data_IF_595422945709
#
_entry.id   IF_595422945709
#
_cell.length_a   1.000
_cell.length_b   1.000
_cell.length_c   1.000
_cell.angle_alpha   90.00
_cell.angle_beta   90.00
_cell.angle_gamma   90.00
#
_symmetry.space_group_name_H-M   'P 1'
#
loop_
_entity.id
_entity.type
_entity.pdbx_description
1 polymer ?
#
# COMPACT_ATOMS: atom_id res chain seq x y z
N UNK A 1 -5.23 18.12 -17.29
CA UNK A 1 -6.84 16.85 -16.47
C UNK A 1 -7.62 18.14 -16.07
N UNK A 2 -7.07 19.29 -15.31
CA UNK A 2 -8.19 20.22 -14.83
C UNK A 2 -8.94 21.71 -15.85
N UNK A 3 -7.49 21.17 -16.83
CA UNK A 3 -7.98 22.35 -18.30
C UNK A 3 -9.57 22.25 -19.09
N UNK A 4 -8.82 20.54 -19.18
CA UNK A 4 -10.00 19.82 -19.74
C UNK A 4 -11.72 19.33 -19.60
N UNK A 5 -11.86 19.71 -18.68
CA UNK A 5 -13.15 19.52 -17.91
C UNK A 5 -13.41 18.38 -17.43
N UNK A 6 -14.93 18.15 -17.03
CA UNK A 6 -15.43 17.13 -16.85
C UNK A 6 -15.74 15.87 -17.83
N UNK A 7 -16.44 16.34 -19.27
CA UNK A 7 -16.54 16.10 -20.38
C UNK A 7 -14.74 15.69 -21.14
N UNK A 8 -14.42 16.74 -21.08
CA UNK A 8 -12.83 16.33 -21.39
C UNK A 8 -11.96 15.09 -20.99
N UNK A 9 -12.07 15.17 -19.41
CA UNK A 9 -11.78 13.68 -18.40
C UNK A 9 -12.39 12.40 -19.33
N UNK A 10 -14.02 12.53 -18.97
CA UNK A 10 -14.85 11.43 -19.62
C UNK A 10 -14.39 10.81 -20.49
N UNK A 11 -14.06 11.68 -22.06
CA UNK A 11 -13.70 11.08 -23.28
C UNK A 11 -12.18 10.22 -22.87
N UNK A 12 -11.36 11.40 -21.81
CA UNK A 12 -9.94 10.56 -22.18
C UNK A 12 -10.31 8.84 -20.95
N UNK A 13 -11.50 8.37 -19.91
CA UNK A 13 -11.54 7.23 -19.58
C UNK A 13 -12.48 6.36 -20.62
N UNK A 14 -13.32 6.81 -21.43
CA UNK A 14 -13.90 6.33 -23.27
C UNK A 14 -12.51 5.34 -23.33
N UNK A 15 -11.68 6.48 -23.84
CA UNK A 15 -10.59 6.14 -24.79
C UNK A 15 -9.26 5.64 -24.06
N UNK A 16 -9.28 5.42 -23.04
CA UNK A 16 -7.93 4.56 -22.18
C UNK A 16 -8.45 3.72 -21.25
N UNK A 17 -9.54 3.57 -21.04
CA UNK A 17 -9.98 2.50 -19.81
C UNK A 17 -10.01 1.09 -20.68
N UNK A 18 -10.58 0.74 -21.77
CA UNK A 18 -10.55 -0.10 -22.28
C UNK A 18 -9.43 -1.05 -22.26
N UNK A 19 -7.81 -0.06 -22.12
CA UNK A 19 -6.23 -0.75 -22.43
C UNK A 19 -6.31 -0.96 -20.93
N UNK A 20 -6.84 -1.13 -20.32
CA UNK A 20 -6.77 -1.56 -18.48
C UNK A 20 -6.19 -3.37 -18.83
N UNK A 21 -5.16 -3.47 -17.96
CA UNK A 21 -5.10 -4.89 -17.66
C UNK A 21 -6.34 -5.85 -16.79
N UNK A 22 -7.05 -6.50 -17.56
CA UNK A 22 -8.51 -7.49 -17.80
C UNK A 22 -8.05 -8.61 -17.14
N UNK A 23 -6.96 -8.89 -17.15
CA UNK A 23 -6.55 -10.25 -16.10
C UNK A 23 -4.68 -9.77 -15.75
N UNK A 24 -4.66 -9.77 -14.36
CA UNK A 24 -3.53 -9.63 -13.58
C UNK A 24 -2.98 -11.19 -13.06
N UNK A 25 -1.87 -11.74 -13.69
CA UNK A 25 -1.69 -12.64 -13.03
C UNK A 25 -1.13 -12.29 -12.21
N UNK A 26 -1.29 -13.00 -10.64
CA UNK A 26 -1.37 -13.14 -9.61
C UNK A 26 0.40 -13.38 -9.27
N UNK A 27 0.57 -12.08 -8.46
CA UNK A 27 1.74 -12.35 -8.47
C UNK A 27 2.55 -13.44 -7.09
N UNK A 28 1.86 -14.27 -6.87
CA UNK A 28 2.05 -15.06 -5.81
C UNK A 28 2.24 -16.54 -5.77
N UNK A 29 1.58 -16.86 -7.43
CA UNK A 29 1.78 -18.01 -7.98
C UNK A 29 3.48 -18.47 -8.39
N UNK A 30 3.71 -18.58 -8.41
CA UNK A 30 5.48 -19.14 -8.68
C UNK A 30 5.66 -19.77 -10.09
N UNK A 31 6.13 -19.53 -10.71
CA UNK A 31 6.49 -20.03 -12.44
C UNK A 31 6.30 -21.31 -12.38
N UNK A 32 5.13 -21.86 -12.40
CA UNK A 32 4.73 -23.46 -13.43
C UNK A 32 4.44 -23.25 -14.51
N UNK A 33 5.12 -23.36 -15.25
CA UNK A 33 5.07 -23.44 -17.09
C UNK A 33 4.00 -24.63 -16.66
N UNK A 34 2.52 -23.28 -17.63
CA UNK A 34 1.67 -24.27 -18.36
C UNK A 34 2.17 -24.80 -19.80
N UNK A 35 2.81 -25.66 -19.94
CA UNK A 35 3.02 -26.52 -20.83
C UNK A 35 1.90 -27.63 -21.40
N UNK A 36 1.63 -27.26 -22.49
CA UNK A 36 0.51 -28.20 -22.72
C UNK A 36 1.31 -29.57 -23.37
N UNK A 37 0.36 -30.89 -22.74
CA UNK A 37 1.10 -32.27 -22.88
C UNK A 37 0.60 -32.59 -24.11
N UNK A 38 1.47 -32.79 -24.72
CA UNK A 38 2.29 -33.99 -25.58
C UNK A 38 3.79 -34.36 -25.66
N UNK A 39 3.60 -35.86 -25.71
CA UNK A 39 4.34 -36.59 -25.38
C UNK A 39 5.85 -36.74 -26.35
N UNK A 40 6.85 -36.77 -25.91
CA UNK A 40 7.81 -38.73 -25.99
C UNK A 40 9.28 -38.54 -24.95
N UNK A 41 9.51 -39.81 -24.80
CA UNK A 41 10.38 -40.08 -23.96
C UNK A 41 11.78 -39.86 -24.02
N UNK A 42 13.18 -39.57 -23.07
CA UNK A 42 14.29 -40.47 -22.73
C UNK A 42 15.16 -39.91 -23.35
N UNK A 43 16.59 -40.39 -23.04
CA UNK A 43 17.25 -39.27 -21.36
C UNK A 43 18.30 -38.81 -22.10
N UNK A 44 18.68 -37.91 -20.84
CA UNK A 44 20.54 -36.98 -20.43
C UNK A 44 21.48 -38.31 -20.97
N UNK A 45 22.44 -37.31 -21.10
CA UNK A 45 23.40 -37.52 -20.51
C UNK A 45 24.25 -35.92 -20.20
N UNK A 46 25.08 -35.78 -18.40
CA UNK A 46 25.61 -34.78 -17.88
C UNK A 46 26.93 -34.72 -18.64
N UNK A 47 27.02 -33.02 -18.57
CA UNK A 47 28.43 -32.72 -17.95
C UNK A 47 28.82 -31.49 -17.38
N UNK A 48 29.51 -31.56 -16.37
CA UNK A 48 30.43 -30.17 -15.52
C UNK A 48 31.21 -29.00 -16.59
N UNK A 49 30.96 -28.39 -16.76
CA UNK A 49 32.33 -27.13 -17.04
C UNK A 49 32.07 -26.57 -16.03
N UNK A 50 33.47 -25.98 -15.21
CA UNK A 50 33.35 -25.09 -14.51
C UNK A 50 34.10 -23.90 -15.49
N UNK A 51 33.76 -22.62 -14.96
CA UNK A 51 34.42 -21.38 -15.77
C UNK A 51 33.80 -19.79 -15.37
N UNK A 52 34.56 -19.35 -14.32
CA UNK A 52 34.82 -17.97 -14.10
C UNK A 52 33.82 -16.78 -14.49
N UNK A 53 34.20 -15.99 -13.10
CA UNK A 53 33.57 -14.64 -13.42
C UNK A 53 33.78 -13.70 -14.57
N UNK A 54 33.41 -13.24 -14.80
CA UNK A 54 33.86 -11.72 -15.54
C UNK A 54 32.38 -10.62 -15.14
N UNK A 55 32.38 -9.56 -14.34
CA UNK A 55 31.90 -8.36 -14.30
C UNK A 55 31.58 -7.56 -16.01
N UNK A 56 30.50 -7.36 -16.50
CA UNK A 56 30.60 -6.24 -17.32
C UNK A 56 29.06 -5.69 -16.85
N UNK A 57 29.24 -4.62 -16.47
CA UNK A 57 28.13 -3.33 -16.69
C UNK A 57 27.97 -2.65 -17.87
N UNK A 58 26.84 -3.17 -18.61
CA UNK A 58 26.83 -2.69 -19.68
C UNK A 58 25.26 -1.21 -19.34
N UNK A 59 25.87 -0.14 -19.53
CA UNK A 59 24.85 0.91 -19.09
C UNK A 59 24.27 0.54 -20.60
N UNK A 60 22.47 0.62 -20.47
CA UNK A 60 21.71 1.04 -21.56
C UNK A 60 21.66 2.52 -22.15
N UNK A 61 22.58 2.76 -23.16
CA UNK A 61 22.14 3.83 -24.28
C UNK A 61 22.52 3.37 -25.61
N UNK A 62 21.19 2.63 -26.14
CA UNK A 62 21.30 3.10 -27.96
C UNK A 62 22.54 2.54 -28.78
N UNK A 63 22.27 1.43 -29.22
CA UNK A 63 22.44 0.93 -30.68
C UNK A 63 21.69 0.36 -31.22
N UNK A 64 21.12 0.53 -32.17
CA UNK A 64 20.20 -0.47 -32.62
C UNK A 64 21.21 -1.10 -34.29
N UNK A 65 21.98 -2.18 -34.24
CA UNK A 65 22.18 -2.90 -35.51
C UNK A 65 21.60 -3.81 -35.87
N UNK A 66 20.98 -4.23 -37.00
CA UNK A 66 20.26 -5.55 -37.23
C UNK A 66 21.12 -5.79 -38.60
N UNK A 67 21.73 -7.10 -38.02
CA UNK A 67 22.33 -7.81 -39.35
C UNK A 67 20.76 -8.32 -40.47
N UNK A 68 21.46 -7.98 -40.92
CA UNK A 68 19.67 -8.81 -42.40
C UNK A 68 19.88 -10.29 -41.97
N UNK A 69 18.91 -10.66 -42.05
CA UNK A 69 19.18 -12.70 -42.68
C UNK A 69 18.25 -13.71 -41.91
N UNK A 70 16.92 -13.37 -41.31
CA UNK A 70 16.39 -14.55 -41.30
C UNK A 70 14.85 -13.87 -40.75
N UNK A 71 13.91 -14.65 -41.92
CA UNK A 71 12.09 -13.95 -41.52
C UNK A 71 11.65 -13.93 -40.12
N UNK A 72 12.02 -15.41 -39.46
CA UNK A 72 11.84 -15.92 -38.12
C UNK A 72 12.04 -14.44 -37.04
N UNK A 73 13.81 -13.85 -37.48
CA UNK A 73 14.00 -12.76 -36.30
C UNK A 73 13.12 -11.39 -36.54
N UNK A 74 12.88 -11.04 -37.95
CA UNK A 74 11.93 -10.07 -38.26
C UNK A 74 10.79 -10.22 -37.29
N UNK A 75 10.01 -11.82 -37.79
CA UNK A 75 8.66 -11.84 -36.94
C UNK A 75 8.97 -11.77 -35.66
N UNK A 76 10.09 -12.17 -35.15
CA UNK A 76 10.06 -12.26 -33.53
C UNK A 76 10.40 -10.69 -33.33
N UNK A 77 11.15 -10.04 -34.53
CA UNK A 77 11.42 -8.18 -33.70
C UNK A 77 9.79 -7.55 -33.92
N UNK A 78 8.74 -7.95 -34.55
CA UNK A 78 7.98 -7.18 -34.77
C UNK A 78 6.92 -7.75 -33.81
N UNK A 79 7.02 -8.87 -33.47
CA UNK A 79 6.07 -9.19 -32.12
C UNK A 79 6.56 -8.86 -30.77
N UNK A 80 8.04 -8.55 -30.46
CA UNK A 80 8.67 -7.64 -29.64
C UNK A 80 8.05 -6.20 -29.60
N UNK A 81 8.01 -5.70 -30.94
CA UNK A 81 7.83 -4.55 -30.95
C UNK A 81 6.09 -4.24 -30.01
N UNK A 82 5.18 -5.16 -31.10
CA UNK A 82 3.75 -5.21 -30.55
C UNK A 82 3.60 -5.21 -28.88
N UNK A 83 4.50 -6.46 -28.51
CA UNK A 83 4.23 -6.49 -27.39
C UNK A 83 5.11 -5.48 -25.88
N UNK A 84 5.95 -4.40 -26.66
CA UNK A 84 6.34 -3.33 -26.24
C UNK A 84 5.14 -2.30 -26.44
N UNK A 85 4.84 -1.83 -26.94
CA UNK A 85 3.63 -0.90 -27.98
C UNK A 85 2.62 -0.98 -26.47
N UNK A 86 2.21 -2.38 -26.49
CA UNK A 86 0.90 -2.70 -25.78
C UNK A 86 1.02 -2.94 -24.26
N UNK A 87 2.69 -2.92 -23.64
CA UNK A 87 2.99 -2.76 -22.35
C UNK A 87 3.00 -1.39 -21.80
N UNK A 88 3.55 -0.01 -23.34
CA UNK A 88 3.25 1.53 -23.30
C UNK A 88 2.00 1.53 -22.76
N UNK A 89 0.49 1.49 -23.96
CA UNK A 89 -0.51 1.21 -23.92
C UNK A 89 -0.62 1.48 -22.14
N UNK A 90 -0.75 0.11 -21.89
CA UNK A 90 -1.59 -0.46 -20.50
C UNK A 90 -0.62 0.42 -19.19
N UNK A 91 0.60 0.96 -19.59
CA UNK A 91 1.20 1.62 -18.30
C UNK A 91 0.39 3.06 -18.41
N UNK A 92 0.54 3.67 -19.57
CA UNK A 92 -0.42 4.89 -20.06
C UNK A 92 -1.83 5.25 -19.66
N UNK A 93 -3.11 4.13 -19.53
CA UNK A 93 -4.21 3.58 -19.25
C UNK A 93 -3.84 3.25 -17.83
N UNK A 94 -2.71 2.96 -17.11
CA UNK A 94 -2.88 2.70 -15.73
C UNK A 94 -3.13 4.24 -15.00
N UNK A 95 -2.31 4.81 -15.79
CA UNK A 95 -1.44 6.20 -15.24
C UNK A 95 -2.75 6.61 -15.21
N UNK A 96 -3.21 7.36 -16.65
CA UNK A 96 -4.04 8.26 -16.45
C UNK A 96 -5.03 8.19 -15.73
N UNK A 97 -6.29 6.58 -15.56
CA UNK A 97 -7.02 6.21 -14.95
C UNK A 97 -6.58 6.15 -13.04
N UNK A 98 -5.95 6.23 -12.93
CA UNK A 98 -5.19 6.28 -11.31
C UNK A 98 -4.76 7.56 -10.85
N UNK A 99 -4.71 8.87 -12.33
CA UNK A 99 -4.60 9.88 -11.73
C UNK A 99 -6.19 10.77 -11.78
N UNK A 100 -6.83 10.13 -13.01
CA UNK A 100 -8.09 10.61 -12.82
C UNK A 100 -8.87 10.28 -11.12
N UNK A 101 -8.76 9.05 -11.01
CA UNK A 101 -9.16 8.58 -9.98
C UNK A 101 -9.10 9.08 -8.32
N UNK A 102 -7.22 9.67 -8.34
CA UNK A 102 -6.88 9.83 -7.39
C UNK A 102 -6.70 11.68 -7.16
N UNK A 103 -6.99 11.98 -8.09
CA UNK A 103 -7.35 13.70 -8.27
C UNK A 103 -9.03 14.46 -7.62
N UNK A 104 -9.87 13.26 -8.33
CA UNK A 104 -11.14 13.81 -9.20
C UNK A 104 -12.26 12.42 -8.31
N UNK A 105 -11.81 12.35 -6.81
CA UNK A 105 -12.69 10.89 -6.20
C UNK A 105 -13.90 11.70 -6.19
N UNK A 106 -14.50 12.79 -5.74
CA UNK A 106 -15.66 13.49 -5.86
C UNK A 106 -16.35 12.93 -7.36
N UNK A 107 -16.10 13.18 -8.46
CA UNK A 107 -16.50 12.93 -9.83
C UNK A 107 -16.71 11.59 -9.74
N UNK A 108 -16.15 10.46 -8.87
CA UNK A 108 -16.00 9.20 -9.33
C UNK A 108 -16.87 7.77 -8.86
N UNK A 109 -17.69 8.61 -7.36
CA UNK A 109 -18.42 8.22 -6.39
C UNK A 109 -18.80 6.83 -6.74
N UNK A 110 -18.05 5.51 -6.26
CA UNK A 110 -18.40 4.59 -6.33
C UNK A 110 -19.26 3.85 -5.00
N UNK A 111 -19.46 4.79 -4.20
CA UNK A 111 -20.86 4.04 -3.33
C UNK A 111 -21.79 5.29 -3.43
N UNK A 112 -22.84 4.25 -3.76
CA UNK A 112 -24.57 4.40 -3.06
C UNK A 112 -24.37 4.60 -2.34
N UNK A 113 -25.30 5.93 -1.51
CA UNK A 113 -24.94 6.05 -0.51
C UNK A 113 -26.12 4.77 0.18
N UNK A 114 -25.14 4.46 1.11
CA UNK A 114 -25.65 3.35 2.22
C UNK A 114 -26.25 3.75 3.24
N UNK A 115 -27.54 4.39 2.77
CA UNK A 115 -28.32 5.03 3.85
C UNK A 115 -28.99 4.96 4.84
N UNK A 116 -28.68 4.54 6.07
CA UNK A 116 -29.68 4.24 7.06
C UNK A 116 -31.19 3.24 6.95
N UNK A 117 -30.64 2.14 7.43
CA UNK A 117 -32.36 1.65 7.96
C UNK A 117 -32.67 2.60 9.32
N UNK A 118 -33.86 3.10 9.51
CA UNK A 118 -34.25 3.68 10.62
C UNK A 118 -34.42 4.90 10.64
N UNK A 119 -36.17 5.15 10.22
CA UNK A 119 -36.30 6.41 10.91
C UNK A 119 -37.09 6.93 9.70
N UNK A 120 -38.62 7.07 9.95
CA UNK A 120 -39.73 7.45 8.85
C UNK A 120 -39.96 8.96 8.95
N UNK A 121 -40.16 9.56 7.50
CA UNK A 121 -39.99 10.88 7.59
C UNK A 121 -39.93 11.64 6.02
N UNK A 122 -41.21 11.06 5.52
CA UNK A 122 -41.59 11.55 4.07
C UNK A 122 -40.39 12.62 3.54
N UNK A 123 -39.22 11.68 2.56
CA UNK A 123 -38.31 12.18 1.33
C UNK A 123 -39.26 12.11 0.17
N UNK A 124 -39.57 12.99 -0.58
CA UNK A 124 -39.74 13.34 -1.86
C UNK A 124 -38.90 12.18 -2.71
N UNK A 125 -39.43 10.99 -3.67
CA UNK A 125 -39.23 10.29 -4.64
C UNK A 125 -38.47 10.78 -5.46
N UNK A 126 -37.14 10.63 -5.21
CA UNK A 126 -35.65 11.07 -6.56
C UNK A 126 -35.86 10.13 -7.75
N UNK A 127 -36.51 11.02 -8.50
CA UNK A 127 -36.53 10.48 -9.92
C UNK A 127 -35.39 9.03 -10.41
N UNK A 128 -35.74 8.14 -11.20
CA UNK A 128 -34.91 7.64 -11.47
C UNK A 128 -34.25 7.51 -12.39
N UNK A 129 -33.94 8.78 -13.39
CA UNK A 129 -33.03 9.56 -14.18
C UNK A 129 -31.89 10.13 -13.25
N UNK A 130 -31.14 9.84 -11.96
CA UNK A 130 -30.07 10.36 -11.92
C UNK A 130 -29.38 9.13 -11.88
N UNK A 131 -28.76 8.53 -12.87
CA UNK A 131 -27.46 7.93 -13.35
C UNK A 131 -26.55 8.99 -12.74
N UNK A 132 -25.94 8.87 -11.60
CA UNK A 132 -25.27 9.72 -11.46
C UNK A 132 -24.06 9.87 -12.97
N UNK A 133 -23.88 10.69 -13.36
CA UNK A 133 -22.64 10.77 -14.40
C UNK A 133 -21.40 10.90 -13.90
N UNK A 134 -21.33 9.47 -13.87
CA UNK A 134 -20.05 8.80 -13.07
C UNK A 134 -18.49 8.98 -14.15
N UNK A 135 -17.89 9.70 -13.95
CA UNK A 135 -16.32 9.91 -15.02
C UNK A 135 -15.80 8.64 -15.07
N UNK A 136 -15.89 7.42 -14.50
CA UNK A 136 -15.28 6.02 -14.42
C UNK A 136 -16.93 5.26 -13.86
N UNK A 137 -16.21 4.50 -14.30
CA UNK A 137 -17.59 3.17 -13.55
C UNK A 137 -16.59 1.95 -12.78
N UNK A 138 -17.34 1.51 -12.00
CA UNK A 138 -16.99 0.45 -10.84
C UNK A 138 -15.61 -0.53 -11.70
N UNK A 139 -15.94 -1.23 -12.75
CA UNK A 139 -15.54 -1.74 -13.46
C UNK A 139 -13.47 -0.51 -13.70
N UNK A 140 -13.46 0.07 -14.42
CA UNK A 140 -12.42 0.74 -14.26
C UNK A 140 -11.62 1.05 -13.08
N UNK A 141 -12.71 1.91 -11.92
CA UNK A 141 -11.70 1.57 -10.32
C UNK A 141 -11.67 0.47 -10.08
N UNK A 142 -12.26 -0.34 -10.05
CA UNK A 142 -11.53 -1.94 -9.86
C UNK A 142 -10.41 -2.42 -10.63
N UNK A 143 -10.27 -2.57 -11.54
CA UNK A 143 -8.98 -2.67 -12.70
C UNK A 143 -8.12 -1.93 -12.63
N UNK A 144 -8.22 -0.37 -12.47
CA UNK A 144 -6.95 0.73 -11.87
C UNK A 144 -6.58 0.41 -10.51
N UNK A 145 -7.16 0.00 -8.91
CA UNK A 145 -6.88 -0.12 -7.87
C UNK A 145 -6.22 -1.68 -8.40
N UNK A 146 -6.22 -2.94 -8.80
CA UNK A 146 -5.37 -4.03 -8.93
C UNK A 146 -4.02 -3.62 -9.99
N UNK A 147 -4.21 -2.87 -10.68
CA UNK A 147 -3.19 -2.50 -11.26
C UNK A 147 -2.16 -1.93 -10.98
N UNK A 148 -2.74 -0.86 -9.73
CA UNK A 148 -1.67 -0.21 -9.32
C UNK A 148 -0.89 -1.01 -8.34
N UNK A 149 -1.94 -1.46 -7.31
CA UNK A 149 -1.40 -2.69 -6.28
C UNK A 149 0.01 -3.53 -6.88
N UNK A 150 -0.20 -4.33 -8.58
CA UNK A 150 0.29 -5.17 -9.44
C UNK A 150 1.59 -4.19 -9.39
N UNK A 151 1.59 -3.26 -10.19
CA UNK A 151 2.60 -2.71 -10.31
C UNK A 151 3.68 -2.06 -8.72
N UNK A 152 3.28 -2.38 -7.70
CA UNK A 152 3.63 -1.89 -6.44
C UNK A 152 4.24 -2.90 -6.07
N UNK A 153 3.78 -4.24 -5.93
CA UNK A 153 4.03 -5.32 -5.39
C UNK A 153 4.89 -6.65 -6.23
N UNK A 154 5.21 -5.96 -7.66
CA UNK A 154 5.60 -6.99 -8.92
C UNK A 154 7.12 -6.97 -8.09
N UNK A 155 7.41 -8.12 -7.72
CA UNK A 155 8.84 -8.51 -7.54
C UNK A 155 9.91 -8.31 -8.64
N UNK A 156 11.42 -7.24 -8.14
CA UNK A 156 12.36 -6.68 -8.86
C UNK A 156 13.10 -8.31 -9.65
N UNK A 157 13.05 -8.58 -10.87
CA UNK A 157 13.59 -9.40 -11.39
C UNK A 157 15.38 -8.95 -12.17
N UNK A 158 15.90 -9.86 -12.37
CA UNK A 158 17.59 -9.27 -12.97
C UNK A 158 17.42 -8.20 -14.00
N UNK A 159 16.39 -8.33 -14.95
CA UNK A 159 16.12 -7.77 -15.54
C UNK A 159 15.35 -6.26 -15.64
N UNK A 160 14.49 -6.31 -14.62
CA UNK A 160 13.41 -4.68 -14.17
C UNK A 160 13.85 -4.32 -13.24
N UNK A 161 14.62 -3.08 -12.92
CA UNK A 161 15.04 -2.39 -11.74
C UNK A 161 13.83 -2.30 -10.62
N UNK A 162 13.71 -2.18 -9.17
CA UNK A 162 12.63 -2.37 -8.53
C UNK A 162 12.58 -0.72 -8.90
N UNK A 163 13.12 0.30 -9.08
CA UNK A 163 12.80 1.49 -9.56
C UNK A 163 12.56 2.73 -10.37
N UNK A 164 11.89 1.73 -11.00
CA UNK A 164 10.86 2.00 -12.40
C UNK A 164 9.68 3.52 -12.43
N UNK A 165 9.70 4.26 -13.15
CA UNK A 165 9.07 5.63 -13.07
C UNK A 165 7.37 4.74 -13.16
N UNK A 166 7.00 3.76 -13.91
CA UNK A 166 5.88 3.40 -13.51
C UNK A 166 5.40 3.03 -12.36
N UNK A 167 6.46 2.62 -11.84
CA UNK A 167 5.79 1.52 -10.24
C UNK A 167 6.99 3.28 -9.06
N UNK A 168 6.58 4.03 -9.28
CA UNK A 168 7.03 5.50 -8.67
C UNK A 168 5.24 6.16 -8.87
N UNK A 169 4.91 5.71 -9.88
CA UNK A 169 3.88 6.82 -10.50
C UNK A 169 2.70 5.67 -9.89
N UNK A 170 2.59 4.73 -9.75
CA UNK A 170 1.55 4.01 -8.60
C UNK A 170 1.40 4.10 -7.37
N UNK A 171 2.63 3.81 -7.06
CA UNK A 171 3.16 4.39 -5.05
C UNK A 171 2.06 5.49 -4.97
N UNK A 172 2.47 7.01 -5.94
CA UNK A 172 1.72 8.27 -5.32
C UNK A 172 0.34 8.32 -5.56
N UNK A 173 0.10 7.62 -6.51
CA UNK A 173 -1.23 7.60 -7.05
C UNK A 173 -2.27 6.20 -5.99
N UNK A 174 -1.48 5.07 -5.36
CA UNK A 174 -2.27 4.90 -4.50
C UNK A 174 -2.05 5.57 -3.32
N UNK A 175 -1.11 6.53 -2.69
CA UNK A 175 -1.37 7.28 -1.61
C UNK A 175 -2.50 8.33 -1.87
N UNK A 176 -2.39 8.99 -3.09
CA UNK A 176 -2.96 10.10 -3.05
C UNK A 176 -5.11 8.95 -2.95
N UNK A 177 -4.92 8.23 -3.82
CA UNK A 177 -6.45 7.90 -3.90
C UNK A 177 -6.71 6.71 -3.14
N UNK A 178 -5.91 6.24 -1.86
CA UNK A 178 -5.95 5.56 -1.21
C UNK A 178 -7.65 4.80 -0.81
N UNK A 179 -8.35 5.67 -0.61
CA UNK A 179 -10.09 5.58 -0.31
C UNK A 179 -10.27 4.95 -1.24
N UNK A 180 -10.42 5.42 -2.65
CA UNK A 180 -11.02 5.21 -3.72
C UNK A 180 -10.65 3.42 -4.10
N UNK A 181 -9.29 3.16 -3.92
CA UNK A 181 -8.66 1.61 -3.69
C UNK A 181 -8.41 1.08 -3.19
N UNK A 182 -8.76 1.33 -1.92
CA UNK A 182 -8.50 0.22 -0.40
C UNK A 182 -9.59 -0.50 -1.37
N UNK A 183 -10.65 -0.88 -1.38
CA UNK A 183 -11.78 -1.98 -1.42
C UNK A 183 -11.42 -2.88 -2.68
N UNK A 184 -10.53 -2.64 -2.97
CA UNK A 184 -9.58 -3.80 -4.69
C UNK A 184 -8.39 -3.90 -4.55
N UNK A 185 -7.59 -3.55 -3.22
CA UNK A 185 -6.66 -4.40 -2.68
C UNK A 185 -6.22 -4.90 -1.56
N UNK A 186 -5.24 -5.61 -1.60
CA UNK A 186 -4.96 -6.42 -0.29
C UNK A 186 -3.84 -5.59 0.20
N UNK A 187 -4.48 -4.67 1.10
CA UNK A 187 -4.07 -3.59 1.89
C UNK A 187 -2.90 -3.69 3.16
N UNK A 188 -2.70 -5.57 3.20
CA UNK A 188 -1.77 -5.82 4.30
C UNK A 188 -0.23 -5.58 3.68
N UNK A 189 -0.37 -6.44 2.00
CA UNK A 189 0.35 -6.43 1.30
C UNK A 189 0.92 -5.17 0.87
N UNK A 190 0.18 -4.26 0.58
CA UNK A 190 0.53 -2.94 0.00
C UNK A 190 1.52 -2.01 0.81
N UNK A 191 0.91 -2.07 2.04
CA UNK A 191 1.01 -1.18 3.40
C UNK A 191 2.84 -1.58 3.82
N UNK A 192 2.95 -3.28 3.80
CA UNK A 192 3.99 -3.67 3.67
C UNK A 192 5.26 -3.44 2.81
N UNK A 193 5.00 -3.10 1.63
CA UNK A 193 5.81 -3.27 0.62
C UNK A 193 6.57 -1.42 0.44
N UNK A 194 5.33 -0.63 0.79
CA UNK A 194 5.41 1.03 1.22
C UNK A 194 6.33 1.00 2.62
N UNK A 195 6.39 0.14 3.32
CA UNK A 195 7.25 0.31 4.91
C UNK A 195 8.47 -0.37 4.42
N UNK A 196 8.66 -1.18 3.57
CA UNK A 196 9.59 -2.02 3.35
C UNK A 196 10.76 -1.45 2.17
N UNK A 197 9.90 -0.43 1.04
CA UNK A 197 10.77 0.96 0.28
C UNK A 197 11.24 2.01 1.30
N UNK A 198 10.20 2.63 2.32
CA UNK A 198 10.62 3.49 3.34
C UNK A 198 11.55 3.48 4.38
N UNK A 199 11.61 2.00 4.46
CA UNK A 199 13.22 1.33 5.56
C UNK A 199 14.41 1.38 4.89
N UNK A 200 14.49 1.41 3.66
CA UNK A 200 16.08 1.67 2.89
C UNK A 200 17.13 2.56 4.11
N UNK A 201 17.46 3.02 4.61
CA UNK A 201 18.22 4.02 5.32
C UNK A 201 19.64 4.44 4.49
N UNK A 202 19.99 3.17 3.53
CA UNK A 202 21.40 3.20 3.20
C UNK A 202 20.99 5.01 1.73
N UNK A 203 19.81 5.83 1.56
CA UNK A 203 19.83 6.01 0.38
C UNK A 203 20.20 7.69 1.47
N UNK A 204 20.06 7.76 2.76
CA UNK A 204 20.85 8.76 3.09
C UNK A 204 22.51 9.02 3.52
N UNK A 205 23.00 8.30 2.45
CA UNK A 205 24.42 8.62 2.70
C UNK A 205 25.04 9.77 1.57
N UNK A 206 23.98 10.52 1.07
CA UNK A 206 24.33 11.33 0.09
C UNK A 206 23.29 12.78 0.67
N UNK A 207 23.95 13.73 1.38
CA UNK A 207 24.08 14.99 1.03
C UNK A 207 24.50 15.71 -0.26
N UNK A 208 23.20 15.28 -1.28
CA UNK A 208 23.73 16.13 -2.26
C UNK A 208 23.94 17.49 -2.61
N UNK A 209 24.99 18.10 -2.92
CA UNK A 209 25.01 19.36 -3.30
C UNK A 209 23.94 19.59 -3.86
N UNK A 210 23.15 21.03 -3.28
CA UNK A 210 21.98 21.32 -4.04
C UNK A 210 22.59 21.85 -5.24
N UNK A 211 21.43 21.00 -6.50
CA UNK A 211 21.46 21.12 -7.54
C UNK A 211 21.16 19.72 -8.41
N UNK A 212 21.30 18.68 -7.73
CA UNK A 212 21.76 17.40 -8.86
C UNK A 212 19.95 17.24 -8.89
N UNK A 213 19.88 15.84 -10.20
CA UNK A 213 18.51 15.08 -9.84
C UNK A 213 18.61 14.07 -8.71
N UNK A 214 17.69 13.76 -7.75
CA UNK A 214 17.53 12.84 -7.05
C UNK A 214 17.55 11.38 -8.27
N UNK A 215 18.16 10.43 -7.84
CA UNK A 215 18.67 8.74 -7.71
C UNK A 215 17.19 8.26 -7.62
N UNK A 216 17.17 7.62 -9.00
CA UNK A 216 15.92 6.33 -8.96
C UNK A 216 15.18 5.86 -7.11
N UNK A 217 16.10 5.83 -7.03
CA UNK A 217 15.63 4.87 -5.25
C UNK A 217 15.35 5.89 -4.58
N UNK A 218 16.01 6.53 -4.73
CA UNK A 218 15.57 7.96 -3.55
C UNK A 218 14.39 8.91 -4.02
N UNK A 219 14.10 8.50 -4.89
CA UNK A 219 12.60 9.45 -5.48
C UNK A 219 11.50 8.49 -5.14
N UNK A 220 12.02 6.90 -4.82
CA UNK A 220 10.47 5.73 -4.85
C UNK A 220 10.78 5.86 -3.07
N UNK A 221 12.01 6.15 -2.76
CA UNK A 221 11.94 6.01 -1.05
C UNK A 221 10.72 7.11 -0.46
N UNK A 222 11.45 8.57 -1.29
CA UNK A 222 10.55 9.67 -0.82
C UNK A 222 9.33 9.42 -1.36
N UNK A 223 8.77 8.84 -2.26
CA UNK A 223 7.54 9.30 -2.74
C UNK A 223 6.56 7.74 -1.97
N UNK A 224 7.27 7.04 -1.22
CA UNK A 224 6.75 5.74 -0.23
C UNK A 224 6.39 6.57 0.59
N UNK A 225 7.23 7.09 1.73
CA UNK A 225 7.39 8.21 2.71
C UNK A 225 5.87 8.47 2.56
N UNK A 226 6.02 9.18 1.40
CA UNK A 226 4.80 10.48 1.32
C UNK A 226 3.17 9.86 1.32
N UNK A 227 3.12 8.55 0.61
CA UNK A 227 2.10 7.51 0.46
C UNK A 227 1.73 6.99 1.78
N UNK A 228 2.51 6.68 2.46
CA UNK A 228 2.49 6.15 3.90
C UNK A 228 1.78 6.97 4.75
N UNK A 229 2.27 8.40 4.60
CA UNK A 229 1.63 9.23 5.53
C UNK A 229 0.60 9.93 5.12
N UNK A 230 0.20 9.64 3.50
CA UNK A 230 -0.99 10.43 3.10
C UNK A 230 -2.36 8.74 3.62
N UNK A 231 -1.98 7.52 3.37
CA UNK A 231 -2.46 6.70 3.57
C UNK A 231 -2.81 6.76 5.29
N UNK A 232 -2.24 7.00 5.79
CA UNK A 232 -2.00 6.83 7.44
C UNK A 232 -2.89 7.84 7.73
N UNK A 233 -3.09 8.87 7.42
CA UNK A 233 -3.71 10.11 7.97
C UNK A 233 -5.73 9.92 7.43
N UNK A 234 -5.82 9.80 6.21
CA UNK A 234 -6.70 9.52 5.57
C UNK A 234 -7.42 7.95 6.06
N UNK A 235 -7.01 7.31 6.57
CA UNK A 235 -7.15 5.59 7.40
C UNK A 235 -6.47 5.14 8.71
N UNK A 236 -6.44 6.03 9.45
CA UNK A 236 -5.52 5.84 10.64
C UNK A 236 -5.96 4.15 11.40
N UNK A 237 -7.29 3.54 11.23
CA UNK A 237 -7.55 2.49 11.80
C UNK A 237 -7.12 1.33 10.94
N UNK A 238 -6.98 1.29 9.81
CA UNK A 238 -6.20 0.64 8.36
C UNK A 238 -4.58 0.31 8.94
N UNK A 239 -4.22 1.46 9.08
CA UNK A 239 -2.44 1.24 8.79
C UNK A 239 -2.29 0.59 10.19
N UNK A 240 -2.61 1.63 11.61
CA UNK A 240 -2.67 0.60 13.03
C UNK A 240 -2.95 -0.67 12.93
N UNK A 241 -4.22 -1.13 12.39
CA UNK A 241 -4.46 -3.08 12.40
C UNK A 241 -3.45 -3.27 11.71
N UNK A 242 -2.95 -2.84 10.21
CA UNK A 242 -1.77 -3.87 9.58
C UNK A 242 -0.43 -4.07 9.99
N UNK A 243 -0.17 -2.96 10.75
CA UNK A 243 0.57 -3.15 11.97
C UNK A 243 1.05 -4.25 13.10
N UNK A 244 -0.35 -4.13 13.41
CA UNK A 244 -0.52 -4.66 15.04
C UNK A 244 -1.10 -5.80 15.00
N UNK A 245 -1.34 -6.30 14.07
CA UNK A 245 -1.66 -7.84 13.20
C UNK A 245 -0.41 -8.54 13.09
N UNK A 246 0.94 -8.21 13.25
CA UNK A 246 2.09 -8.61 13.21
C UNK A 246 2.23 -8.81 14.63
N UNK A 247 2.70 -10.41 14.78
CA UNK A 247 2.91 -10.53 16.28
C UNK A 247 4.34 -10.12 16.93
N UNK A 248 4.94 -9.66 17.52
CA UNK A 248 5.78 -8.99 18.37
C UNK A 248 6.82 -10.56 18.54
N UNK A 249 7.94 -10.36 18.16
CA UNK A 249 9.35 -11.45 17.78
C UNK A 249 8.98 -12.18 19.66
N UNK A 250 9.05 -11.59 20.66
CA UNK A 250 8.53 -12.20 21.77
C UNK A 250 7.27 -13.22 21.79
N UNK A 251 5.95 -13.02 21.44
CA UNK A 251 5.30 -13.88 21.82
C UNK A 251 5.47 -14.96 20.21
N UNK A 252 6.18 -14.79 19.01
CA UNK A 252 6.49 -15.66 18.26
C UNK A 252 7.47 -17.09 18.98
N UNK A 253 8.29 -16.40 19.81
CA UNK A 253 9.54 -17.05 20.48
C UNK A 253 8.46 -18.11 21.39
N UNK A 254 7.31 -17.57 21.59
CA UNK A 254 6.84 -18.45 22.57
C UNK A 254 5.91 -19.49 22.38
N UNK A 255 5.04 -18.92 20.92
CA UNK A 255 4.35 -19.82 19.47
C UNK A 255 5.88 -20.44 19.20
N UNK A 256 6.77 -20.35 18.68
CA UNK A 256 7.91 -21.24 18.03
C UNK A 256 7.97 -22.82 19.24
N UNK A 257 8.28 -22.41 20.19
CA UNK A 257 8.48 -22.91 21.58
C UNK A 257 7.49 -24.26 21.63
N UNK A 258 6.28 -23.63 21.24
CA UNK A 258 4.85 -24.43 21.95
C UNK A 258 4.39 -25.25 20.86
N UNK A 259 4.51 -24.46 19.09
CA UNK A 259 4.02 -26.15 18.31
C UNK A 259 5.52 -25.81 17.45
N UNK A 260 6.18 -27.08 17.60
CA UNK A 260 6.86 -27.77 16.87
C UNK A 260 6.16 -27.53 15.10
N UNK A 261 6.53 -26.72 14.20
CA UNK A 261 5.80 -26.12 12.95
C UNK A 261 6.44 -25.48 12.56
N UNK A 262 7.29 -26.08 11.29
CA UNK A 262 8.14 -24.95 10.39
C UNK A 262 7.34 -24.63 9.24
N UNK A 263 6.64 -23.15 9.75
CA UNK A 263 5.79 -22.12 8.31
C UNK A 263 6.60 -20.94 8.85
N UNK A 264 8.23 -20.81 8.77
CA UNK A 264 8.87 -19.94 9.09
C UNK A 264 9.24 -18.84 7.87
N UNK A 265 8.96 -18.79 6.47
CA UNK A 265 9.38 -18.04 5.56
C UNK A 265 8.65 -16.98 5.16
N UNK A 266 7.72 -16.76 5.48
CA UNK A 266 6.97 -15.54 4.85
C UNK A 266 6.34 -14.65 6.06
N UNK A 267 6.31 -15.33 7.19
CA UNK A 267 6.13 -14.23 8.59
C UNK A 267 7.27 -14.13 8.93
N UNK A 268 8.62 -15.03 9.03
CA UNK A 268 9.91 -13.68 9.31
C UNK A 268 10.17 -12.53 8.40
N UNK A 269 10.01 -12.63 7.20
CA UNK A 269 9.98 -11.47 6.08
C UNK A 269 9.02 -10.17 6.72
N UNK A 270 8.09 -10.79 7.11
CA UNK A 270 7.36 -9.09 7.21
C UNK A 270 7.34 -9.29 8.94
N UNK A 271 7.90 -9.37 9.48
CA UNK A 271 8.49 -9.39 10.77
C UNK A 271 9.81 -8.46 10.94
N UNK A 272 10.74 -9.11 9.56
CA UNK A 272 12.09 -7.90 9.71
C UNK A 272 11.79 -6.65 8.54
N UNK A 273 10.72 -7.08 8.04
CA UNK A 273 9.94 -5.33 7.21
C UNK A 273 9.97 -4.48 8.23
N UNK A 274 8.71 -4.56 9.41
CA UNK A 274 8.54 -3.66 10.30
C UNK A 274 9.42 -3.46 11.40
N UNK A 275 10.30 -4.17 11.90
CA UNK A 275 11.66 -4.12 12.16
C UNK A 275 12.62 -3.29 12.06
N UNK A 276 12.98 -3.05 10.15
CA UNK A 276 13.53 -2.09 9.65
C UNK A 276 12.57 -0.97 9.27
N UNK A 277 11.15 -1.09 9.51
CA UNK A 277 10.82 0.71 9.21
C UNK A 277 10.27 1.17 10.47
N UNK A 278 10.59 0.47 11.81
CA UNK A 278 10.25 1.36 12.83
C UNK A 278 10.84 3.02 13.16
N UNK A 279 11.70 3.52 13.00
CA UNK A 279 11.83 4.52 12.85
C UNK A 279 10.70 5.36 12.04
N UNK A 280 10.09 4.97 10.93
CA UNK A 280 8.91 5.58 10.12
C UNK A 280 7.69 5.22 10.53
N UNK A 281 7.46 4.28 11.09
CA UNK A 281 6.44 3.63 11.48
C UNK A 281 6.23 4.78 13.10
N UNK A 282 7.17 5.19 13.75
CA UNK A 282 6.86 5.76 14.50
C UNK A 282 6.65 7.38 14.34
N UNK A 283 7.18 7.54 12.90
CA UNK A 283 6.89 8.90 12.80
C UNK A 283 5.46 9.08 12.05
N UNK A 284 5.08 8.55 11.67
CA UNK A 284 3.85 8.40 10.88
C UNK A 284 2.60 8.26 12.36
N UNK A 285 3.07 7.60 13.13
CA UNK A 285 2.35 7.85 14.23
C UNK A 285 2.08 9.26 15.02
N UNK A 286 3.08 9.70 14.81
CA UNK A 286 3.86 11.67 15.55
C UNK A 286 2.80 11.99 14.67
N UNK A 287 2.94 11.96 13.33
CA UNK A 287 1.84 12.39 12.51
C UNK A 287 0.38 12.12 12.72
N UNK A 288 0.17 11.11 12.37
CA UNK A 288 -1.08 10.70 12.81
C UNK A 288 -2.13 11.34 14.48
N UNK A 289 -0.64 11.41 15.44
CA UNK A 289 -1.40 11.73 16.73
C UNK A 289 -1.24 13.55 16.69
N UNK A 290 -0.81 14.16 15.71
CA UNK A 290 -0.96 15.54 15.80
C UNK A 290 -2.59 15.91 14.35
N UNK A 291 -2.81 14.96 13.60
CA UNK A 291 -3.89 15.03 12.50
C UNK A 291 -5.03 14.54 13.01
N UNK A 292 -5.06 13.13 13.99
CA UNK A 292 -6.36 12.55 13.87
C UNK A 292 -6.13 12.00 15.73
N UNK A 293 -5.72 13.21 16.60
CA UNK A 293 -5.49 12.46 17.97
C UNK A 293 -6.29 11.55 18.90
N UNK A 294 -7.51 11.44 18.98
CA UNK A 294 -8.77 10.79 19.01
C UNK A 294 -8.87 9.35 18.56
N UNK A 295 -8.67 9.24 17.39
CA UNK A 295 -9.22 7.94 16.99
C UNK A 295 -7.67 7.33 16.96
N UNK A 296 -6.72 7.66 16.87
CA UNK A 296 -5.20 6.99 17.32
C UNK A 296 -5.15 6.14 18.40
N UNK A 297 -5.93 7.02 19.40
CA UNK A 297 -5.90 6.81 21.12
C UNK A 297 -6.43 5.73 21.37
N UNK A 298 -8.07 5.62 20.76
CA UNK A 298 -8.99 4.69 21.28
C UNK A 298 -7.85 3.67 20.26
N UNK A 299 -7.84 3.62 18.86
CA UNK A 299 -6.96 2.57 18.35
C UNK A 299 -5.86 1.85 19.22
N UNK A 300 -5.04 2.55 19.68
CA UNK A 300 -3.95 2.52 20.16
C UNK A 300 -4.12 1.41 21.83
N UNK A 301 -5.63 1.70 22.09
CA UNK A 301 -5.81 1.40 23.44
C UNK A 301 -6.47 -0.21 23.15
N UNK A 302 -7.36 -0.12 21.85
CA UNK A 302 -7.79 -1.82 21.61
C UNK A 302 -6.61 -2.48 21.08
N UNK A 303 -5.27 -2.02 20.23
CA UNK A 303 -4.67 -2.44 19.20
C UNK A 303 -3.13 -2.60 20.09
N UNK A 304 -3.18 -2.01 21.40
CA UNK A 304 -1.34 -1.23 21.97
C UNK A 304 -0.60 -2.39 22.76
N UNK A 305 -1.68 -3.49 22.88
CA UNK A 305 -0.52 -4.72 23.14
C UNK A 305 0.32 -5.46 22.43
N UNK A 306 0.20 -5.12 20.86
CA UNK A 306 1.08 -5.91 20.12
C UNK A 306 1.54 -5.18 19.50
N UNK A 307 1.23 -3.60 19.37
CA UNK A 307 1.98 -2.68 18.65
C UNK A 307 3.09 -2.04 19.73
N UNK A 308 3.02 -1.89 21.00
CA UNK A 308 3.81 -2.00 22.13
C UNK A 308 4.96 -2.81 22.17
N UNK A 309 4.40 -4.08 22.14
CA UNK A 309 5.28 -5.54 22.09
C UNK A 309 6.93 -4.77 21.01
N UNK A 310 6.10 -5.21 19.65
CA UNK A 310 7.06 -4.54 18.89
C UNK A 310 7.71 -3.06 18.50
N UNK A 311 7.10 -2.08 18.89
CA UNK A 311 7.85 -0.94 19.63
C UNK A 311 8.71 -0.93 20.84
N UNK A 312 8.11 -1.91 21.65
CA UNK A 312 8.85 -1.74 23.20
C UNK A 312 10.54 -1.36 23.38
N UNK A 313 11.54 -1.83 21.87
CA UNK A 313 12.59 -1.67 22.19
C UNK A 313 12.93 -0.08 21.79
N UNK A 314 12.29 0.67 21.56
CA UNK A 314 11.96 2.31 20.78
C UNK A 314 11.48 3.26 21.51
N UNK A 315 10.45 2.54 21.96
CA UNK A 315 9.64 3.50 23.22
C UNK A 315 10.52 3.33 24.75
N UNK A 316 9.83 4.67 25.25
CA UNK A 316 10.48 4.50 26.25
C UNK A 316 9.06 5.05 27.52
N UNK A 317 9.03 4.78 28.86
CA UNK A 317 8.02 5.39 29.22
C UNK A 317 8.25 6.32 30.03
N UNK A 318 8.24 7.54 29.70
CA UNK A 318 8.03 8.86 30.47
C UNK A 318 7.95 9.26 31.86
N UNK A 319 6.65 9.04 31.43
CA UNK A 319 5.68 9.47 32.62
C UNK A 319 4.57 8.44 32.92
N UNK A 320 4.46 8.18 33.85
CA UNK A 320 2.92 7.64 34.41
C UNK A 320 2.42 8.23 35.46
N UNK A 321 0.93 8.25 35.14
CA UNK A 321 -0.37 8.78 36.03
C UNK A 321 -1.27 7.62 36.81
N UNK A 322 -1.15 7.66 38.04
CA UNK A 322 -1.83 7.12 38.76
C UNK A 322 -4.07 7.71 38.57
N UNK A 323 -4.39 6.78 37.99
CA UNK A 323 -5.78 7.40 37.66
C UNK A 323 -6.79 7.08 38.70
N UNK A 324 -8.08 7.26 39.33
CA UNK A 324 -8.77 7.15 40.05
C UNK A 324 -9.33 5.93 39.82
N UNK A 325 -9.84 4.40 40.14
CA UNK A 325 -10.25 3.10 40.20
C UNK A 325 -11.40 3.34 40.18
N UNK A 326 -12.33 2.59 38.84
CA UNK A 326 -13.99 2.78 38.82
C UNK A 326 -14.52 2.29 40.12
N UNK A 327 -15.31 2.40 40.40
CA UNK A 327 -15.39 1.59 41.69
C UNK A 327 -16.23 -0.07 41.62
N UNK A 328 -16.18 -0.56 42.58
CA UNK A 328 -15.72 -1.80 41.88
C UNK A 328 -17.92 -2.55 41.74
N UNK A 329 -18.56 -1.60 41.69
CA UNK A 329 -20.08 -2.21 41.53
C UNK A 329 -20.62 -1.19 40.16
N UNK A 330 -19.61 -0.77 39.36
CA UNK A 330 -19.96 -0.32 38.51
C UNK A 330 -20.36 -1.49 37.05
N UNK A 331 -21.18 -1.27 36.50
CA UNK A 331 -21.81 -2.70 35.30
C UNK A 331 -20.91 -2.33 34.55
N UNK A 332 -20.80 -3.17 33.82
CA UNK A 332 -20.00 -3.46 32.05
C UNK A 332 -20.31 -2.58 30.91
N UNK A 333 -21.73 -1.71 31.49
CA UNK A 333 -21.97 -1.03 30.33
C UNK A 333 -21.66 0.52 30.86
N UNK A 334 -21.54 0.90 32.13
CA UNK A 334 -21.17 2.41 32.74
C UNK A 334 -19.40 1.84 32.62
N UNK A 335 -18.83 1.34 32.66
CA UNK A 335 -17.47 1.08 32.25
C UNK A 335 -17.45 1.93 30.82
N UNK A 336 -17.91 1.66 30.09
CA UNK A 336 -17.97 1.87 28.67
C UNK A 336 -17.77 3.43 28.28
N UNK A 337 -18.74 4.10 29.19
CA UNK A 337 -19.20 5.47 29.80
C UNK A 337 -17.22 6.41 29.70
N UNK A 338 -16.70 5.07 30.28
CA UNK A 338 -15.18 6.17 31.13
C UNK A 338 -14.36 6.35 29.80
N UNK A 339 -13.88 7.84 29.26
CA UNK A 339 -12.97 7.76 28.20
C UNK A 339 -12.44 8.95 28.58
N UNK A 340 -10.98 8.42 27.45
CA UNK A 340 -9.89 9.77 27.77
C UNK A 340 -10.14 10.52 26.70
N UNK A 341 -10.23 12.08 27.05
CA UNK A 341 -10.49 13.11 25.90
C UNK A 341 -9.38 13.84 25.65
N UNK A 342 -8.47 14.04 24.66
CA UNK A 342 -7.37 15.26 24.70
C UNK A 342 -7.99 16.30 24.30
N UNK A 343 -7.85 17.46 25.10
CA UNK A 343 -7.91 18.58 24.76
C UNK A 343 -6.85 19.46 23.94
N UNK A 344 -5.71 18.66 24.05
CA UNK A 344 -4.02 18.84 23.17
C UNK A 344 -3.35 18.36 23.46
N UNK A 345 -2.34 17.92 22.76
CA UNK A 345 -0.82 17.26 22.91
C UNK A 345 -0.59 16.88 24.26
N UNK A 346 -1.00 18.56 25.08
CA UNK A 346 -0.16 18.20 26.88
C UNK A 346 -1.53 18.19 27.57
N UNK A 347 -2.63 17.85 27.77
CA UNK A 347 -3.55 17.73 28.19
C UNK A 347 -4.45 16.60 27.61
N UNK A 348 -4.80 15.65 28.81
CA UNK A 348 -6.02 14.80 28.86
C UNK A 348 -6.82 14.78 30.07
N UNK A 349 -8.24 15.04 29.62
CA UNK A 349 -8.94 14.62 30.22
C UNK A 349 -9.55 13.20 30.41
N UNK A 350 -9.73 12.51 32.05
CA UNK A 350 -10.23 11.38 31.73
C UNK A 350 -11.60 11.44 32.63
N UNK A 351 -12.73 11.55 31.64
CA UNK A 351 -14.32 11.84 32.30
C UNK A 351 -14.75 10.39 33.02
N UNK A 352 -15.01 10.27 33.52
CA UNK A 352 -16.11 8.93 34.63
C UNK A 352 -17.09 8.91 34.23
N UNK A 353 -17.67 7.61 35.24
CA UNK A 353 -18.87 7.21 34.07
C UNK A 353 -20.51 8.12 34.92
N UNK A 354 -19.66 8.66 36.23
CA UNK A 354 -20.48 9.78 36.90
C UNK A 354 -20.32 11.09 37.05
N UNK A 355 -19.36 11.28 35.70
CA UNK A 355 -19.38 12.91 34.98
C UNK A 355 -18.57 13.53 35.99
N UNK A 356 -17.72 12.75 36.98
CA UNK A 356 -16.33 13.63 37.35
C UNK A 356 -15.47 13.55 36.38
N UNK A 357 -14.25 14.89 36.30
CA UNK A 357 -13.23 14.86 35.46
C UNK A 357 -12.34 15.30 35.83
N UNK A 358 -11.15 14.26 35.48
CA UNK A 358 -9.87 14.59 35.68
C UNK A 358 -8.73 14.82 34.76
N UNK A 359 -8.35 16.30 35.12
CA UNK A 359 -7.56 16.76 33.87
C UNK A 359 -5.70 16.38 34.60
N UNK A 360 -4.80 15.84 33.19
CA UNK A 360 -3.53 15.55 33.71
C UNK A 360 -2.96 16.37 33.01
N UNK A 361 -1.89 16.87 32.40
CA UNK A 361 -0.92 17.55 32.23
C UNK A 361 0.82 17.00 31.76
N UNK A 362 0.43 16.10 30.43
CA UNK A 362 1.64 15.05 29.92
C UNK A 362 2.96 15.95 29.96
#
# INVERSE_FOLDING_TARGET
>A
LRRIGFEGRKKVVETWAPQLPRRLSDPNVGTGSGSEALTDASPTPTNNVVGSASDRRESADDEVIFPIDDISTVVSSVKKLLQYDQRRRQATAIVLMGVIGAEFQREVDVYETREGGGGGGNTPVKSANSVSEMIMDFNTVRHTGKALMYLLLKQPSSRQTANTSVRRAAIDLIGRGFTLWEPYMDVSSVLLALLELSADDKAHDMSFPKGLPLSPAADTHRSARHALSLIATARPSVFIATIAKEPSPSAIAVYSHVRHQPTQNTEAQTTTVLNRAKKEILRIIDLMIEKTQQDVVDLLTDTGSSLFGMLSSSMKCVKSYTTPRPTSKISPSLLKMVRLVWINHKNVILLMADGAEFKYSI
#
